data_IF_937285688162
#
_entry.id   IF_937285688162
#
_cell.length_a   1.000
_cell.length_b   1.000
_cell.length_c   1.000
_cell.angle_alpha   90.00
_cell.angle_beta   90.00
_cell.angle_gamma   90.00
#
_symmetry.space_group_name_H-M   'P 1'
#
loop_
_entity.id
_entity.type
_entity.pdbx_description
1 polymer ?
#
# COMPACT_ATOMS: atom_id res chain seq x y z
N UNK A 1 3.12 -16.87 80.84
CA UNK A 1 3.04 -16.02 80.11
C UNK A 1 2.40 -15.69 78.84
N UNK A 2 1.12 -15.25 78.62
CA UNK A 2 0.25 -15.06 77.68
C UNK A 2 0.67 -15.94 76.17
N UNK A 3 -0.10 -16.40 75.77
CA UNK A 3 -1.76 -15.77 74.41
C UNK A 3 -1.63 -15.11 73.88
N UNK A 4 -1.39 -15.22 72.53
CA UNK A 4 -2.99 -15.26 71.81
C UNK A 4 -2.29 -15.69 70.35
N UNK A 5 -2.84 -17.12 69.80
CA UNK A 5 -3.34 -17.37 68.69
C UNK A 5 -4.18 -16.17 67.71
N UNK A 6 -3.65 -15.59 66.79
CA UNK A 6 -4.33 -15.01 65.78
C UNK A 6 -4.63 -15.61 64.37
N UNK A 7 -5.88 -16.52 64.49
CA UNK A 7 -6.65 -17.14 63.01
C UNK A 7 -6.79 -16.62 61.79
N UNK A 8 -6.09 -15.65 60.72
CA UNK A 8 -7.10 -14.82 59.64
C UNK A 8 -6.98 -15.72 58.52
N UNK A 9 -8.32 -16.39 58.42
CA UNK A 9 -8.95 -16.65 57.31
C UNK A 9 -8.78 -15.61 56.21
N UNK A 10 -8.48 -14.95 55.54
CA UNK A 10 -8.79 -14.12 53.86
C UNK A 10 -9.01 -14.89 53.04
N UNK A 11 -10.38 -14.63 53.02
CA UNK A 11 -10.89 -14.61 51.80
C UNK A 11 -10.40 -14.89 50.31
N UNK A 12 -10.40 -15.78 49.31
CA UNK A 12 -9.57 -15.98 47.60
C UNK A 12 -11.17 -14.75 47.21
N UNK A 13 -10.43 -13.03 47.06
CA UNK A 13 -11.18 -12.17 46.00
C UNK A 13 -10.65 -12.81 44.50
N UNK A 14 -11.66 -13.10 43.81
CA UNK A 14 -11.56 -13.39 42.82
C UNK A 14 -12.11 -12.07 41.74
N UNK A 15 -10.94 -11.53 41.28
CA UNK A 15 -11.51 -10.23 40.68
C UNK A 15 -11.30 -10.48 39.51
N UNK A 16 -12.69 -9.92 38.80
CA UNK A 16 -13.09 -10.22 37.53
C UNK A 16 -12.16 -8.73 36.76
N UNK A 17 -10.92 -9.79 36.24
CA UNK A 17 -9.90 -8.52 35.03
C UNK A 17 -10.66 -8.46 34.32
N UNK A 18 -11.98 -7.52 33.91
CA UNK A 18 -12.19 -6.70 32.66
C UNK A 18 -11.21 -6.73 32.06
N UNK A 19 -10.48 -7.44 30.54
CA UNK A 19 -9.81 -7.28 29.18
C UNK A 19 -10.11 -5.79 28.72
N UNK A 20 -9.70 -5.01 29.12
CA UNK A 20 -9.72 -4.24 27.71
C UNK A 20 -8.99 -3.91 26.62
N UNK A 21 -9.79 -3.91 25.37
CA UNK A 21 -9.71 -3.90 24.35
C UNK A 21 -8.79 -3.37 23.95
N UNK A 22 -7.54 -3.16 24.04
CA UNK A 22 -6.66 -1.61 23.78
C UNK A 22 -6.70 -2.30 21.75
N UNK A 23 -7.63 -0.74 21.34
CA UNK A 23 -7.62 -1.69 19.84
C UNK A 23 -6.44 -0.24 19.52
N UNK A 24 -5.36 -0.92 19.08
CA UNK A 24 -3.95 -0.14 18.58
C UNK A 24 -5.17 1.16 17.37
N UNK A 25 -4.35 2.15 17.80
CA UNK A 25 -4.76 3.37 16.77
C UNK A 25 -4.19 2.40 15.10
N UNK A 26 -5.55 2.40 14.09
CA UNK A 26 -4.87 1.94 12.54
C UNK A 26 -4.60 3.34 12.23
N UNK A 27 -3.17 3.26 11.94
CA UNK A 27 -2.84 4.43 11.03
C UNK A 27 -3.32 4.58 9.96
N UNK A 28 -4.21 5.24 9.59
CA UNK A 28 -4.50 5.21 8.14
C UNK A 28 -3.25 5.79 7.58
N UNK A 29 -2.49 5.40 7.00
CA UNK A 29 -1.42 5.49 6.00
C UNK A 29 -1.61 7.04 5.12
N UNK A 30 -0.86 8.03 4.93
CA UNK A 30 -1.12 8.95 4.13
C UNK A 30 -0.86 8.94 3.12
N UNK A 31 -1.29 9.04 1.90
CA UNK A 31 -0.74 9.43 0.17
C UNK A 31 -0.78 10.93 -0.02
N UNK A 32 0.33 11.26 -1.17
CA UNK A 32 -0.03 12.27 -1.81
C UNK A 32 -1.47 12.93 -2.08
N UNK A 33 -2.30 11.72 -3.22
CA UNK A 33 -3.50 12.32 -3.49
C UNK A 33 -4.68 11.23 -2.78
N UNK A 34 -5.95 11.64 -4.18
CA UNK A 34 -6.52 10.75 -3.64
C UNK A 34 -6.74 9.36 -4.05
N UNK A 35 -7.13 8.36 -2.95
CA UNK A 35 -7.18 7.04 -3.06
C UNK A 35 -8.34 6.54 -4.09
N UNK A 36 -8.13 4.87 -4.31
CA UNK A 36 -8.77 4.15 -5.20
C UNK A 36 -9.57 3.15 -4.28
N UNK A 37 -10.64 2.77 -4.90
CA UNK A 37 -11.58 1.55 -4.13
C UNK A 37 -11.95 0.97 -5.58
N UNK A 38 -11.72 -0.44 -5.43
CA UNK A 38 -12.60 -1.60 -6.52
C UNK A 38 -13.03 -2.94 -5.78
N UNK A 39 -14.18 -2.94 -6.53
CA UNK A 39 -14.85 -4.10 -6.02
C UNK A 39 -16.33 -4.45 -6.68
N UNK A 40 -17.27 -5.59 -6.15
CA UNK A 40 -18.28 -6.08 -6.81
C UNK A 40 -18.79 -4.65 -7.92
N UNK A 41 -19.58 -3.65 -7.16
CA UNK A 41 -20.07 -2.42 -7.38
C UNK A 41 -19.08 -1.39 -7.91
N UNK A 42 -17.53 -1.39 -8.40
CA UNK A 42 -16.97 -0.86 -8.91
C UNK A 42 -15.75 -1.49 -9.52
N UNK A 43 -15.80 -1.74 -10.60
CA UNK A 43 -14.78 -3.18 -11.45
C UNK A 43 -13.84 -2.16 -11.71
N UNK A 44 -13.93 -0.76 -11.88
CA UNK A 44 -13.12 -0.16 -12.13
C UNK A 44 -12.55 1.27 -11.54
N UNK A 45 -11.54 1.66 -11.26
CA UNK A 45 -11.48 3.03 -10.70
C UNK A 45 -10.18 3.98 -11.43
N UNK A 46 -11.08 5.28 -11.43
CA UNK A 46 -9.42 5.84 -11.67
C UNK A 46 -9.24 7.35 -10.91
N UNK A 47 -7.83 7.93 -11.16
CA UNK A 47 -7.62 8.83 -10.02
C UNK A 47 -6.54 10.07 -10.76
N UNK A 48 -6.36 11.03 -10.04
CA UNK A 48 -5.22 12.14 -10.72
C UNK A 48 -4.33 12.66 -9.86
N UNK A 49 -3.10 12.86 -10.16
CA UNK A 49 -2.19 13.13 -9.64
C UNK A 49 -1.04 14.03 -10.10
N UNK A 50 0.21 13.72 -9.58
CA UNK A 50 1.39 14.37 -10.59
C UNK A 50 2.79 14.13 -9.86
N UNK A 51 3.41 13.79 -10.99
CA UNK A 51 4.94 13.38 -10.39
C UNK A 51 6.02 14.18 -9.77
N UNK A 52 6.75 13.95 -9.17
CA UNK A 52 8.06 14.89 -8.29
C UNK A 52 9.14 14.09 -7.56
N UNK A 53 9.22 13.46 -7.95
CA UNK A 53 10.13 12.30 -6.76
C UNK A 53 11.77 12.51 -7.07
N UNK A 54 12.45 12.43 -5.92
CA UNK A 54 13.66 12.30 -5.69
C UNK A 54 14.16 10.82 -5.77
N UNK A 55 13.15 10.17 -4.87
CA UNK A 55 13.89 9.10 -3.87
C UNK A 55 13.89 8.35 -4.81
N UNK A 56 14.99 7.26 -4.67
CA UNK A 56 14.80 5.79 -5.42
C UNK A 56 13.87 4.78 -4.71
N UNK A 57 13.16 4.51 -5.83
CA UNK A 57 11.71 3.31 -5.83
C UNK A 57 12.64 2.35 -5.04
N UNK A 58 14.28 1.48 -5.45
CA UNK A 58 14.78 0.84 -4.95
C UNK A 58 15.11 0.73 -3.10
N UNK A 59 14.95 1.98 -2.56
CA UNK A 59 15.51 1.94 -1.27
C UNK A 59 14.09 2.27 -0.65
N UNK A 60 12.96 2.34 -1.22
CA UNK A 60 12.05 2.02 -0.67
C UNK A 60 11.60 0.34 -0.43
N UNK A 61 11.51 -0.87 -1.68
CA UNK A 61 11.35 -1.59 -1.92
C UNK A 61 12.79 -2.41 -2.70
N UNK A 62 13.66 -3.33 -2.08
CA UNK A 62 14.71 -3.90 -2.70
C UNK A 62 14.34 -4.95 -4.14
N UNK A 63 13.36 -5.45 -4.71
CA UNK A 63 13.01 -6.00 -5.42
C UNK A 63 11.39 -6.31 -5.61
N UNK A 64 10.93 -6.64 -6.71
CA UNK A 64 9.70 -7.60 -7.02
C UNK A 64 9.55 -8.77 -6.40
N UNK A 65 8.09 -9.49 -6.92
CA UNK A 65 7.88 -10.38 -6.64
C UNK A 65 8.32 -11.46 -7.84
N UNK A 66 8.96 -10.95 -8.93
CA UNK A 66 9.58 -11.73 -10.11
C UNK A 66 11.37 -11.69 -10.08
N UNK A 67 11.93 -10.52 -8.77
CA UNK A 67 13.07 -10.78 -8.62
C UNK A 67 13.70 -9.23 -9.25
N UNK A 68 12.92 -8.30 -9.70
CA UNK A 68 13.26 -7.14 -10.80
C UNK A 68 13.33 -6.29 -9.78
N UNK A 69 14.44 -5.05 -10.00
CA UNK A 69 14.74 -4.08 -8.85
C UNK A 69 13.26 -2.71 -9.86
N UNK A 70 12.61 -2.47 -8.55
CA UNK A 70 12.01 -1.21 -9.34
C UNK A 70 12.91 0.09 -9.10
N UNK A 71 12.86 0.53 -10.60
CA UNK A 71 13.77 1.32 -11.19
C UNK A 71 13.20 3.06 -11.00
N UNK A 72 13.97 3.68 -11.26
CA UNK A 72 13.47 5.58 -11.13
C UNK A 72 13.17 6.07 -9.87
N UNK A 73 12.39 7.06 -9.42
CA UNK A 73 12.05 7.75 -8.55
C UNK A 73 11.06 8.73 -8.41
N UNK A 74 10.86 8.48 -6.90
CA UNK A 74 9.06 8.85 -6.06
C UNK A 74 9.23 9.53 -5.06
N UNK A 75 8.03 10.07 -4.61
CA UNK A 75 8.18 10.84 -3.46
C UNK A 75 8.35 9.22 -2.42
N UNK A 76 8.65 9.76 -1.18
CA UNK A 76 8.55 8.96 -0.02
C UNK A 76 7.40 8.37 0.17
N UNK A 77 6.48 9.11 0.54
CA UNK A 77 4.70 8.36 0.86
C UNK A 77 4.62 8.14 -0.15
N UNK A 78 3.84 7.46 -0.43
CA UNK A 78 3.10 6.82 -1.57
C UNK A 78 1.86 7.68 -2.32
N UNK A 79 1.78 7.52 -3.35
CA UNK A 79 1.13 8.90 -3.85
C UNK A 79 -0.31 8.41 -4.52
N UNK A 80 -0.71 6.88 -4.24
CA UNK A 80 -1.90 6.79 -4.45
C UNK A 80 -2.02 5.13 -3.20
N UNK A 81 -3.58 5.30 -2.39
CA UNK A 81 -3.67 3.65 -1.67
C UNK A 81 -5.10 3.34 -2.69
N UNK A 82 -4.66 2.38 -2.74
CA UNK A 82 -5.98 1.54 -2.92
C UNK A 82 -6.30 0.20 -2.77
N UNK A 83 -7.73 0.60 -2.65
CA UNK A 83 -8.37 -0.82 -1.75
C UNK A 83 -8.87 -1.55 -2.39
N UNK A 84 -8.64 -2.42 -2.68
CA UNK A 84 -9.32 -4.12 -3.18
C UNK A 84 -10.24 -4.82 -1.83
N UNK A 85 -11.75 -4.85 -2.06
CA UNK A 85 -12.49 -4.95 -1.41
C UNK A 85 -12.35 -6.59 -1.83
N UNK A 86 -12.22 -6.86 -2.46
CA UNK A 86 -12.40 -8.67 -3.05
C UNK A 86 -10.95 -8.89 -3.23
N UNK A 87 -10.59 -10.57 -3.27
CA UNK A 87 -9.74 -11.13 -4.48
C UNK A 87 -9.90 -11.15 -6.16
N UNK A 88 -8.88 -10.54 -6.49
CA UNK A 88 -9.11 -10.85 -7.95
C UNK A 88 -7.93 -11.40 -8.82
N UNK A 89 -8.51 -12.19 -9.58
CA UNK A 89 -7.55 -13.22 -10.73
C UNK A 89 -6.75 -12.51 -11.53
N UNK A 90 -7.19 -11.22 -12.19
CA UNK A 90 -6.18 -10.46 -12.52
C UNK A 90 -6.76 -9.07 -12.24
N UNK A 91 -5.64 -8.16 -12.46
CA UNK A 91 -5.33 -6.55 -12.22
C UNK A 91 -4.86 -5.84 -13.07
N UNK A 92 -5.06 -5.14 -13.93
CA UNK A 92 -4.25 -3.89 -14.36
C UNK A 92 -4.54 -2.60 -13.86
N UNK A 93 -3.37 -2.52 -13.78
CA UNK A 93 -3.01 -0.22 -13.04
C UNK A 93 -1.99 -0.02 -14.41
N UNK A 94 -2.49 1.52 -14.83
CA UNK A 94 -1.96 2.17 -15.79
C UNK A 94 -1.59 3.84 -15.45
N UNK A 95 -0.91 4.19 -15.47
CA UNK A 95 -0.21 5.69 -15.47
C UNK A 95 -1.06 6.20 -17.24
N UNK A 96 -1.73 7.19 -17.42
CA UNK A 96 -1.50 7.78 -18.27
C UNK A 96 -0.88 9.41 -18.59
N UNK A 97 -0.11 9.96 -18.72
CA UNK A 97 0.70 10.82 -18.83
C UNK A 97 0.78 11.72 -19.79
N UNK A 98 0.00 11.34 -21.41
CA UNK A 98 0.33 11.17 -22.62
C UNK A 98 1.42 11.22 -22.97
N UNK A 99 2.46 9.98 -22.53
CA UNK A 99 3.64 9.56 -23.12
C UNK A 99 4.90 9.56 -22.56
N UNK A 100 4.73 10.43 -21.12
CA UNK A 100 6.10 10.72 -20.26
C UNK A 100 6.88 9.57 -20.10
N UNK A 101 7.78 9.54 -19.59
CA UNK A 101 9.03 8.53 -18.92
C UNK A 101 8.49 8.58 -16.86
N UNK A 102 7.23 7.12 -17.20
CA UNK A 102 7.00 7.44 -15.87
C UNK A 102 7.39 5.68 -15.25
N UNK A 103 7.40 5.45 -14.14
CA UNK A 103 7.70 4.17 -13.87
C UNK A 103 6.65 3.72 -12.69
N UNK A 104 6.18 2.72 -11.87
CA UNK A 104 5.22 2.56 -11.39
C UNK A 104 5.73 1.56 -10.58
N UNK A 105 5.43 1.76 -8.90
CA UNK A 105 5.58 0.60 -8.21
C UNK A 105 4.37 0.43 -6.95
N UNK A 106 4.53 -0.90 -6.62
CA UNK A 106 2.75 -1.04 -6.03
C UNK A 106 3.42 -2.03 -4.54
N UNK A 107 2.88 -1.59 -3.83
CA UNK A 107 3.26 -2.93 -2.30
C UNK A 107 1.76 -3.18 -2.15
N UNK A 108 1.65 -4.54 -2.07
CA UNK A 108 0.49 -4.92 -1.51
C UNK A 108 0.33 -5.18 0.08
N UNK A 109 -0.59 -6.05 0.54
CA UNK A 109 -1.41 -6.27 1.76
C UNK A 109 -0.77 -7.14 2.60
N UNK A 110 -0.10 -8.03 1.58
CA UNK A 110 0.73 -9.54 2.17
C UNK A 110 2.25 -9.46 2.12
N UNK A 111 2.61 -9.32 3.58
CA UNK A 111 4.12 -9.24 3.87
C UNK A 111 5.00 -7.99 2.81
N UNK A 112 4.20 -7.11 1.93
CA UNK A 112 4.68 -5.84 1.48
C UNK A 112 4.44 -6.58 0.02
N UNK A 113 3.86 -7.69 -0.75
CA UNK A 113 4.29 -7.98 -2.33
C UNK A 113 4.60 -7.08 -3.01
N UNK A 114 5.78 -6.44 -3.53
CA UNK A 114 6.49 -6.26 -4.41
C UNK A 114 6.08 -6.07 -5.71
N UNK A 115 5.08 -5.07 -6.54
CA UNK A 115 5.27 -5.11 -8.26
C UNK A 115 5.80 -3.99 -8.77
N UNK A 116 6.67 -3.95 -9.42
CA UNK A 116 7.18 -2.68 -10.22
C UNK A 116 6.70 -2.93 -12.01
N UNK A 117 5.88 -1.51 -12.07
CA UNK A 117 5.79 -1.33 -13.81
C UNK A 117 6.73 -1.59 -14.59
N UNK A 118 6.66 -1.92 -15.87
CA UNK A 118 7.06 -1.25 -17.01
C UNK A 118 6.43 -0.47 -18.19
N UNK A 119 7.40 -0.26 -19.13
CA UNK A 119 6.79 1.54 -19.99
C UNK A 119 5.60 -0.02 -20.79
N UNK A 120 4.21 0.85 -20.72
CA UNK A 120 3.08 0.01 -21.86
C UNK A 120 3.73 -0.14 -23.35
N UNK A 121 4.45 0.57 -23.89
CA UNK A 121 5.47 0.34 -25.34
C UNK A 121 6.98 1.19 -25.53
N UNK A 122 7.56 1.02 -26.47
CA UNK A 122 8.66 1.63 -27.12
C UNK A 122 8.45 3.41 -27.26
N UNK A 123 6.80 3.43 -28.02
CA UNK A 123 6.17 4.47 -27.98
C UNK A 123 5.77 5.38 -27.07
N UNK A 124 5.07 4.91 -25.91
CA UNK A 124 4.56 4.89 -24.77
C UNK A 124 4.85 4.63 -23.96
N UNK A 125 6.09 5.55 -23.01
CA UNK A 125 7.11 5.11 -22.07
C UNK A 125 6.01 5.01 -20.29
N UNK A 126 4.69 5.19 -20.54
CA UNK A 126 3.63 5.47 -19.47
C UNK A 126 4.08 4.02 -18.79
N UNK A 127 4.03 3.68 -17.45
CA UNK A 127 3.98 2.77 -16.81
C UNK A 127 2.88 2.01 -16.66
N UNK A 128 2.71 0.66 -16.41
CA UNK A 128 2.05 -0.43 -16.48
C UNK A 128 2.19 -1.74 -15.51
N UNK A 129 1.23 -2.01 -14.75
CA UNK A 129 1.82 -3.60 -14.07
C UNK A 129 -0.12 -4.08 -14.67
N UNK A 130 0.31 -5.17 -15.50
CA UNK A 130 -0.79 -6.07 -14.97
C UNK A 130 0.14 -7.37 -14.78
N UNK A 131 -0.93 -7.94 -13.75
CA UNK A 131 -0.04 -9.14 -12.71
C UNK A 131 -1.66 -9.71 -12.41
N UNK A 132 -1.57 -11.05 -12.06
CA UNK A 132 -2.41 -12.07 -11.17
C UNK A 132 -2.57 -12.46 -10.19
N UNK A 133 -3.27 -12.46 -9.18
CA UNK A 133 -3.55 -13.03 -8.10
C UNK A 133 -3.74 -12.06 -7.21
N UNK A 134 -4.58 -11.04 -7.30
CA UNK A 134 -4.42 -9.74 -6.73
C UNK A 134 -5.38 -9.75 -4.97
N UNK A 135 -5.03 -9.86 -3.89
CA UNK A 135 -5.77 -10.34 -2.87
C UNK A 135 -5.88 -9.43 -2.44
N UNK A 136 -7.62 -9.30 -1.90
CA UNK A 136 -8.43 -8.00 -1.18
C UNK A 136 -7.30 -7.50 0.12
N UNK A 137 -7.68 -5.96 0.43
CA UNK A 137 -6.76 -5.14 1.28
C UNK A 137 -6.06 -4.03 0.66
N UNK A 138 -5.34 -3.60 1.23
CA UNK A 138 -4.80 -2.40 1.07
C UNK A 138 -3.24 -2.13 0.76
N UNK A 139 -3.88 -1.73 -0.83
CA UNK A 139 -2.15 -1.00 -1.69
C UNK A 139 -1.31 0.24 -1.28
N UNK A 140 -0.45 -0.09 -1.45
CA UNK A 140 0.23 1.83 -1.68
C UNK A 140 0.64 2.10 -3.00
N UNK A 141 0.41 2.91 -3.92
CA UNK A 141 1.57 2.99 -5.23
C UNK A 141 1.61 4.42 -5.50
N UNK A 142 3.52 3.94 -6.05
CA UNK A 142 4.46 4.97 -6.32
C UNK A 142 4.44 5.51 -7.28
N UNK A 143 3.97 6.31 -8.05
CA UNK A 143 3.53 7.06 -9.12
C UNK A 143 5.09 7.49 -9.35
N UNK A 144 5.98 7.65 -10.11
CA UNK A 144 7.58 7.68 -10.51
C UNK A 144 7.74 8.53 -12.09
N UNK A 145 9.27 9.03 -11.96
CA UNK A 145 9.47 9.02 -13.63
C UNK A 145 11.01 8.17 -13.37
N UNK A 146 11.72 8.15 -14.65
CA UNK A 146 12.90 7.48 -14.62
C UNK A 146 14.06 8.46 -14.30
N UNK A 147 13.61 9.97 -14.50
CA UNK A 147 14.62 10.60 -14.44
C UNK A 147 14.12 11.49 -12.96
N UNK A 148 14.77 11.43 -12.28
CA UNK A 148 14.35 12.62 -11.13
C UNK A 148 14.16 13.60 -11.14
N UNK A 149 13.31 14.15 -10.32
CA UNK A 149 12.65 15.63 -10.13
C UNK A 149 11.63 15.49 -11.22
N UNK A 150 11.26 15.02 -12.44
CA UNK A 150 10.51 15.23 -13.42
C UNK A 150 8.70 15.06 -12.61
N UNK A 151 8.20 16.59 -13.55
CA UNK A 151 6.87 16.74 -12.77
C UNK A 151 5.61 16.38 -14.02
N UNK A 152 5.00 15.33 -14.46
CA UNK A 152 3.89 14.88 -14.85
C UNK A 152 2.90 14.89 -14.40
N UNK A 153 1.69 15.46 -14.91
CA UNK A 153 0.61 15.16 -14.19
C UNK A 153 -0.10 14.11 -15.10
N UNK A 154 -0.72 12.73 -14.39
CA UNK A 154 -1.60 11.69 -14.26
C UNK A 154 -2.34 11.52 -14.62
N UNK A 155 -3.15 10.59 -14.86
CA UNK A 155 -4.41 9.79 -14.88
C UNK A 155 -3.89 8.44 -14.30
N UNK A 156 -4.34 7.81 -12.90
CA UNK A 156 -4.11 6.59 -12.36
C UNK A 156 -5.36 5.78 -12.57
N UNK A 157 -5.61 4.36 -13.35
CA UNK A 157 -6.60 3.78 -13.64
C UNK A 157 -6.56 2.44 -13.50
N UNK A 158 -7.60 1.68 -13.07
CA UNK A 158 -7.38 0.38 -12.74
C UNK A 158 -8.79 -0.42 -14.08
N UNK A 159 -7.69 -1.25 -14.53
CA UNK A 159 -8.81 -2.58 -15.07
C UNK A 159 -8.50 -3.54 -14.71
N UNK A 160 -9.75 -4.71 -15.07
CA UNK A 160 -9.61 -6.23 -14.85
C UNK A 160 -9.16 -6.84 -16.11
#
# INVERSE_FOLDING_TARGET
MNQLRHNHRQAALMGLLASLLVVPPVFAQSANFASLSVGPGSPSASTNGYTAGFFPLSNIAGRDRQGNVCTGFATQAPDHILVLQQDMASLAIQVDSGGNDTTLMIQGPEDGTIRCGQDTSRRNTDARIADENWRAGTYRIWVGTHTQGQRYSYTLSTSQ
#
